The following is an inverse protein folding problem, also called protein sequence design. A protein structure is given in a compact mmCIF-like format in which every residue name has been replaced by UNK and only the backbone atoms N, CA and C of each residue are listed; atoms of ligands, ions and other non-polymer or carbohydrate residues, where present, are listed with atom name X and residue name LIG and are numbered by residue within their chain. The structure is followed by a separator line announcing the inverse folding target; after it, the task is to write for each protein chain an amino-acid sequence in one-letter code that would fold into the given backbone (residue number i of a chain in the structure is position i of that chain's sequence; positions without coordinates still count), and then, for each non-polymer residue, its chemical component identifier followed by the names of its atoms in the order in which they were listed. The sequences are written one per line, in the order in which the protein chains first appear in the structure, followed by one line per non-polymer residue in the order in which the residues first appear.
data_IF_848529030315
#
_entry.id   IF_848529030315
#
_cell.length_a   1.000
_cell.length_b   1.000
_cell.length_c   1.000
_cell.angle_alpha   90.00
_cell.angle_beta   90.00
_cell.angle_gamma   90.00
#
_symmetry.space_group_name_H-M   'P 1'
#
loop_
_entity.id
_entity.type
_entity.pdbx_description
1 polymer ?
#
# COMPACT_ATOMS: atom_id res chain seq x y z
N UNK A 1 -12.42 -34.23 -12.98
CA UNK A 1 -12.01 -32.66 -12.70
C UNK A 1 -11.00 -32.62 -11.94
N UNK A 2 -9.64 -32.08 -12.45
CA UNK A 2 -8.47 -31.28 -11.56
C UNK A 2 -8.58 -30.09 -11.15
N UNK A 3 -8.55 -30.11 -9.89
CA UNK A 3 -8.83 -28.66 -9.59
C UNK A 3 -7.17 -27.73 -9.73
N UNK A 4 -7.14 -27.04 -10.70
CA UNK A 4 -6.15 -26.33 -10.99
C UNK A 4 -6.08 -25.50 -9.90
N UNK A 5 -5.45 -25.44 -8.84
CA UNK A 5 -4.52 -24.57 -7.29
C UNK A 5 -2.91 -23.92 -8.53
N UNK A 6 -3.73 -22.76 -9.17
CA UNK A 6 -2.77 -22.20 -9.61
C UNK A 6 -1.75 -21.11 -7.94
N UNK A 7 -0.93 -21.78 -7.25
CA UNK A 7 -0.63 -21.04 -6.37
C UNK A 7 0.23 -20.07 -6.80
N UNK A 8 -0.61 -19.08 -6.80
CA UNK A 8 0.29 -17.78 -7.09
C UNK A 8 1.03 -17.83 -5.83
N UNK A 9 2.39 -17.97 -6.55
CA UNK A 9 4.04 -17.41 -6.20
C UNK A 9 4.09 -16.48 -6.33
N UNK A 10 3.07 -15.34 -4.99
CA UNK A 10 3.22 -14.19 -4.71
C UNK A 10 4.31 -13.77 -4.38
N UNK A 11 5.51 -12.71 -4.58
CA UNK A 11 6.84 -12.23 -3.48
C UNK A 11 6.22 -12.18 -2.70
N UNK A 12 7.13 -12.69 -1.35
CA UNK A 12 6.55 -12.01 0.01
C UNK A 12 7.18 -10.37 0.05
N UNK A 13 8.16 -10.07 -1.01
CA UNK A 13 8.37 -8.59 -0.56
C UNK A 13 7.44 -7.37 -1.71
N UNK A 14 6.53 -8.14 -2.35
CA UNK A 14 5.66 -7.30 -3.30
C UNK A 14 4.53 -6.67 -2.61
N UNK A 15 4.44 -6.75 -1.19
CA UNK A 15 3.42 -6.23 -0.76
C UNK A 15 4.11 -4.71 -0.23
N UNK A 16 5.09 -5.15 0.14
CA UNK A 16 6.05 -4.27 1.11
C UNK A 16 6.73 -2.48 -0.24
N UNK A 17 6.84 -3.47 -1.42
CA UNK A 17 7.29 -2.76 -2.44
C UNK A 17 6.12 -1.96 -3.06
N UNK A 18 4.76 -2.24 -3.16
CA UNK A 18 3.35 -1.39 -3.53
C UNK A 18 2.96 -0.49 -2.26
N UNK A 19 3.23 -0.84 -0.96
CA UNK A 19 3.43 0.19 -0.21
C UNK A 19 3.96 1.76 -0.44
N UNK A 20 5.68 0.97 -0.50
CA UNK A 20 6.21 2.02 -0.37
C UNK A 20 6.27 3.00 -1.56
N UNK A 21 5.84 2.30 -2.48
CA UNK A 21 5.30 3.14 -3.86
C UNK A 21 3.88 3.71 -3.57
N UNK A 22 2.91 3.37 -2.87
CA UNK A 22 1.71 4.02 -2.67
C UNK A 22 1.83 5.29 -1.68
N UNK A 23 2.97 5.13 -0.44
CA UNK A 23 3.38 6.00 0.43
C UNK A 23 4.57 7.33 -0.11
N UNK A 24 5.37 6.94 -1.69
CA UNK A 24 6.12 8.23 -2.28
C UNK A 24 4.81 8.58 -2.83
N UNK A 25 4.11 8.37 -3.41
CA UNK A 25 2.66 9.17 -4.41
C UNK A 25 1.94 10.09 -3.54
N UNK A 26 1.91 9.55 -2.62
CA UNK A 26 1.01 10.49 -1.44
C UNK A 26 1.86 11.52 -0.83
N UNK A 27 3.34 11.17 -0.82
CA UNK A 27 4.12 12.56 -0.27
C UNK A 27 4.18 13.28 -1.85
N UNK A 28 4.67 12.78 -3.05
CA UNK A 28 4.77 13.81 -4.28
C UNK A 28 3.21 14.45 -4.14
N UNK A 29 1.97 14.30 -4.12
CA UNK A 29 0.94 14.96 -4.05
C UNK A 29 0.62 15.33 -2.68
N UNK A 30 1.64 16.03 -1.89
CA UNK A 30 1.21 16.64 -0.46
C UNK A 30 0.32 16.15 0.47
N UNK A 31 0.00 14.71 0.28
CA UNK A 31 -0.68 13.53 1.22
C UNK A 31 0.13 13.01 2.31
N UNK A 32 -0.52 13.83 3.59
CA UNK A 32 0.56 13.97 4.63
C UNK A 32 0.04 12.19 5.40
N UNK A 33 -0.83 11.30 5.05
CA UNK A 33 -1.42 10.16 5.42
C UNK A 33 -2.10 9.49 4.34
N UNK A 34 -2.10 8.22 4.12
CA UNK A 34 -3.24 7.56 3.63
C UNK A 34 -3.78 6.42 4.31
N UNK A 35 -5.22 6.97 4.08
CA UNK A 35 -6.65 5.71 5.15
C UNK A 35 -6.41 4.28 4.04
N UNK A 36 -6.55 3.11 4.90
CA UNK A 36 -6.56 1.78 4.10
C UNK A 36 -7.24 0.98 5.63
N UNK A 37 -8.10 -0.12 5.02
CA UNK A 37 -8.10 -1.37 5.81
C UNK A 37 -7.38 -2.19 6.33
N UNK A 38 -6.76 -2.82 7.22
CA UNK A 38 -5.80 -3.60 7.40
C UNK A 38 -6.56 -5.11 7.95
N UNK A 39 -5.82 -6.20 7.81
CA UNK A 39 -6.19 -7.64 8.50
C UNK A 39 -5.13 -7.90 9.37
N UNK A 40 -5.15 -8.67 10.38
CA UNK A 40 -4.30 -9.12 11.59
C UNK A 40 -2.99 -9.56 10.56
N UNK A 41 -3.15 -10.07 9.40
CA UNK A 41 -2.09 -10.72 9.03
C UNK A 41 -0.87 -9.45 8.41
N UNK A 42 -1.57 -8.57 7.74
CA UNK A 42 -1.50 -6.96 7.70
C UNK A 42 -0.51 -6.57 9.08
N UNK A 43 -1.07 -6.24 9.58
CA UNK A 43 -0.66 -6.05 11.02
C UNK A 43 1.17 -7.30 11.51
N UNK A 44 0.90 -8.07 11.31
CA UNK A 44 2.20 -8.84 11.46
C UNK A 44 3.26 -8.69 10.62
N UNK A 45 2.78 -8.58 9.12
CA UNK A 45 3.71 -7.80 8.19
C UNK A 45 4.26 -6.19 8.82
N UNK A 46 3.48 -5.08 9.07
CA UNK A 46 3.73 -4.22 9.50
C UNK A 46 5.33 -4.50 10.70
N UNK A 47 4.45 -4.45 11.68
CA UNK A 47 5.74 -5.38 12.74
C UNK A 47 6.58 -5.56 12.16
N UNK A 48 6.80 -6.51 11.41
CA UNK A 48 8.11 -7.35 10.90
C UNK A 48 9.03 -6.30 10.29
N UNK A 49 8.54 -5.41 9.48
CA UNK A 49 9.05 -4.40 8.55
C UNK A 49 9.01 -3.06 9.28
N UNK A 50 8.76 -2.90 10.54
CA UNK A 50 9.07 -1.51 10.99
C UNK A 50 7.93 -0.54 10.11
N UNK A 51 6.65 -0.72 10.04
CA UNK A 51 5.70 -0.08 9.44
C UNK A 51 5.27 1.20 10.18
N UNK A 52 5.50 2.37 9.83
CA UNK A 52 4.38 3.27 11.02
C UNK A 52 2.81 3.00 10.86
N UNK A 53 2.35 3.06 11.22
CA UNK A 53 1.01 3.03 11.42
C UNK A 53 0.06 2.98 12.52
N UNK A 54 -1.12 4.24 12.11
CA UNK A 54 -1.88 4.20 13.74
C UNK A 54 -3.64 3.41 13.57
N UNK A 55 -3.68 2.86 14.25
CA UNK A 55 -5.63 2.44 14.42
C UNK A 55 -6.34 3.60 14.37
N UNK A 56 -7.38 3.53 13.10
CA UNK A 56 -8.09 4.35 13.58
C UNK A 56 -9.23 3.37 14.45
N UNK A 57 -10.12 4.86 15.44
CA UNK A 57 -11.46 4.23 15.95
C UNK A 57 -12.17 3.02 15.78
N UNK A 58 -11.98 1.74 16.08
CA UNK A 58 -13.03 0.97 15.64
C UNK A 58 -14.45 0.93 15.43
N UNK A 59 -14.71 2.15 14.08
CA UNK A 59 -15.68 1.33 14.23
C UNK A 59 -16.13 -0.06 13.49
N UNK A 60 -16.90 -1.04 14.15
CA UNK A 60 -16.64 -2.07 13.67
C UNK A 60 -17.08 -2.38 12.10
N UNK A 61 -16.04 -2.89 11.02
CA UNK A 61 -16.36 -2.99 9.71
C UNK A 61 -16.78 -3.75 10.14
N UNK A 62 -18.32 -4.34 9.53
CA UNK A 62 -18.79 -5.65 9.71
C UNK A 62 -18.34 -5.87 8.28
N UNK A 63 -17.57 -7.07 8.59
CA UNK A 63 -16.85 -7.99 7.68
C UNK A 63 -16.69 -9.29 8.10
N UNK A 64 -16.81 -10.27 7.33
CA UNK A 64 -16.82 -11.70 7.58
C UNK A 64 -14.75 -11.91 8.22
N UNK A 65 -14.41 -11.10 7.43
CA UNK A 65 -12.81 -10.84 7.66
C UNK A 65 -12.69 -9.91 8.89
N UNK A 66 -11.97 -9.88 9.92
CA UNK A 66 -11.54 -9.33 11.14
C UNK A 66 -10.83 -8.27 10.27
N UNK A 67 -10.62 -6.45 9.34
CA UNK A 67 -10.89 -5.76 9.30
C UNK A 67 -10.77 -4.43 10.17
N UNK A 68 -9.79 -3.51 10.30
CA UNK A 68 -9.94 -2.77 10.96
C UNK A 68 -9.14 -1.33 10.40
N UNK A 69 -9.61 -0.34 10.26
CA UNK A 69 -9.38 1.26 9.82
C UNK A 69 -7.89 1.33 10.20
N UNK A 70 -6.97 2.01 9.41
CA UNK A 70 -5.85 2.31 9.60
C UNK A 70 -5.60 3.56 9.07
N UNK A 71 -4.74 4.49 9.28
CA UNK A 71 -3.76 5.93 8.96
C UNK A 71 -2.24 5.44 8.57
N UNK A 72 -1.55 5.31 7.68
CA UNK A 72 0.01 4.71 7.18
C UNK A 72 0.25 6.67 6.99
N UNK A 73 1.30 7.18 8.06
CA UNK A 73 1.88 8.17 7.54
C UNK A 73 2.88 8.05 6.64
N UNK A 74 2.82 9.12 5.50
CA UNK A 74 3.78 9.37 4.41
C UNK A 74 5.53 8.96 5.12
N UNK A 75 5.24 9.80 6.13
CA UNK A 75 7.03 9.44 6.45
C UNK A 75 7.52 8.31 7.12
N UNK A 76 8.02 7.04 6.41
CA UNK A 76 8.44 5.70 6.97
C UNK A 76 10.00 5.61 6.79
N UNK A 77 10.07 5.73 8.15
CA UNK A 77 12.00 5.75 8.03
C UNK A 77 12.56 4.33 7.74
N UNK A 78 11.58 3.49 8.17
CA UNK A 78 12.80 2.30 8.20
C UNK A 78 12.28 1.39 6.65
N UNK A 79 11.14 2.01 6.04
CA UNK A 79 10.86 1.59 4.31
C UNK A 79 12.06 2.83 3.80
N UNK A 80 12.01 3.67 3.80
CA UNK A 80 13.10 4.84 3.17
C UNK A 80 14.41 4.48 3.44
N UNK A 81 15.03 3.57 4.84
CA UNK A 81 16.30 2.89 4.59
C UNK A 81 15.88 1.45 4.07
N UNK A 82 15.26 0.63 4.29
CA UNK A 82 15.09 -0.42 2.84
C UNK A 82 14.82 -0.28 1.37
N UNK A 83 14.70 0.28 1.38
CA UNK A 83 14.41 1.63 -0.62
C UNK A 83 15.28 2.29 -0.53
N UNK A 84 16.48 2.87 0.15
CA UNK A 84 17.47 3.66 0.30
C UNK A 84 17.93 3.58 -1.53
N UNK A 85 17.99 4.56 -2.47
CA UNK A 85 18.24 4.70 -3.53
C UNK A 85 17.31 3.92 -4.65
N UNK A 86 16.10 3.52 -4.10
CA UNK A 86 14.89 3.40 -5.29
C UNK A 86 14.28 4.35 -5.81
N UNK A 87 14.50 3.98 -7.40
CA UNK A 87 14.10 5.20 -8.10
C UNK A 87 12.25 5.77 -7.34
N UNK A 88 12.20 7.00 -7.47
CA UNK A 88 10.72 7.70 -7.42
C UNK A 88 10.39 7.38 -8.90
N UNK A 89 9.09 7.13 -8.65
CA UNK A 89 8.36 7.01 -10.25
C UNK A 89 6.91 7.81 -9.94
N UNK A 90 6.88 8.64 -10.68
CA UNK A 90 5.94 9.77 -11.12
C UNK A 90 4.20 9.33 -11.71
N UNK A 91 3.42 9.47 -11.25
CA UNK A 91 2.30 9.23 -11.97
C UNK A 91 2.11 9.26 -13.80
N UNK A 92 2.86 10.07 -14.15
CA UNK A 92 3.36 10.83 -15.33
C UNK A 92 4.52 9.88 -15.88
N UNK A 93 5.21 9.28 -15.24
CA UNK A 93 6.43 8.41 -16.08
C UNK A 93 5.76 7.21 -16.39
N UNK A 94 4.64 6.30 -15.71
CA UNK A 94 4.03 5.05 -14.95
C UNK A 94 2.92 5.09 -16.28
N UNK A 95 2.16 6.19 -16.14
CA UNK A 95 0.95 5.50 -16.73
C UNK A 95 0.68 5.65 -17.89
N UNK A 96 1.12 6.05 -18.93
CA UNK A 96 1.32 6.02 -20.16
C UNK A 96 1.59 4.20 -20.79
N UNK A 97 2.85 3.92 -19.82
CA UNK A 97 3.17 2.38 -20.04
C UNK A 97 2.08 1.05 -20.06
N UNK A 98 1.06 1.81 -18.92
CA UNK A 98 0.46 0.78 -18.72
C UNK A 98 -0.79 1.39 -19.85
N UNK A 99 -1.09 2.31 -20.24
CA UNK A 99 -2.18 2.49 -21.66
C UNK A 99 -3.14 3.52 -20.94
N UNK A 100 -2.99 3.82 -19.70
CA UNK A 100 -3.86 4.67 -18.91
C UNK A 100 -2.80 6.53 -18.84
N UNK A 101 -4.04 7.25 -19.97
CA UNK A 101 -4.25 9.08 -19.17
C UNK A 101 -3.61 9.49 -18.28
N UNK A 102 -3.00 9.97 -18.05
CA UNK A 102 -2.34 11.26 -17.36
C UNK A 102 -3.30 11.77 -16.68
N UNK A 103 -4.40 11.69 -17.24
CA UNK A 103 -5.83 13.21 -16.51
C UNK A 103 -6.39 12.37 -16.17
N UNK A 104 -6.28 11.50 -15.41
CA UNK A 104 -7.42 10.96 -14.57
C UNK A 104 -8.07 11.89 -13.81
N UNK A 105 -9.23 12.26 -14.31
CA UNK A 105 -9.94 13.44 -13.26
C UNK A 105 -10.73 12.74 -12.64
N UNK A 106 -10.92 13.02 -10.98
CA UNK A 106 -11.75 12.74 -10.14
C UNK A 106 -13.37 13.16 -10.70
N UNK A 107 -13.80 12.06 -10.91
CA UNK A 107 -15.60 12.31 -11.53
C UNK A 107 -15.91 12.26 -9.55
N UNK A 108 -16.52 12.94 -9.60
CA UNK A 108 -17.09 13.84 -8.13
C UNK A 108 -17.93 13.18 -7.82
#
# INVERSE_FOLDING_TARGET
MSRFSARLEVDPELPLTILWHAVQLAEINGIEFIISSATPMLEKMFEQHQVVYQPLTPGLIQSEDNLFAIRIPVSQPALAEKYRGARRFSPEEVLPSLGVSVNWHPHG
#
